data_IF_631446820142
#
_entry.id   IF_631446820142
#
_cell.length_a   1.000
_cell.length_b   1.000
_cell.length_c   1.000
_cell.angle_alpha   90.00
_cell.angle_beta   90.00
_cell.angle_gamma   90.00
#
_symmetry.space_group_name_H-M   'P 1'
#
loop_
_entity.id
_entity.type
_entity.pdbx_description
1 polymer ?
#
# COMPACT_ATOMS: atom_id res chain seq x y z
N UNK A 1 -14.92 -38.16 -76.27
CA UNK A 1 -14.52 -38.58 -74.75
C UNK A 1 -13.87 -37.31 -74.32
N UNK A 2 -13.03 -36.58 -74.59
CA UNK A 2 -12.25 -35.56 -74.33
C UNK A 2 -12.87 -34.48 -73.70
N UNK A 3 -14.35 -33.49 -73.92
CA UNK A 3 -14.66 -32.96 -73.11
C UNK A 3 -15.24 -33.54 -71.28
N UNK A 4 -15.66 -34.40 -71.66
CA UNK A 4 -16.16 -35.52 -70.63
C UNK A 4 -15.11 -35.67 -69.47
N UNK A 5 -14.27 -35.81 -69.72
CA UNK A 5 -12.47 -36.01 -68.74
C UNK A 5 -12.48 -34.44 -68.20
N UNK A 6 -12.77 -33.31 -68.98
CA UNK A 6 -12.83 -31.81 -68.52
C UNK A 6 -13.81 -31.92 -67.59
N UNK A 7 -15.21 -32.18 -67.78
CA UNK A 7 -16.32 -31.79 -66.91
C UNK A 7 -15.48 -32.87 -65.49
N UNK A 8 -15.80 -33.92 -65.61
CA UNK A 8 -15.35 -34.70 -64.36
C UNK A 8 -14.21 -34.31 -63.48
N UNK A 9 -13.13 -34.11 -64.16
CA UNK A 9 -11.83 -33.27 -63.37
C UNK A 9 -12.46 -32.09 -62.81
N UNK A 10 -13.21 -30.69 -63.62
CA UNK A 10 -13.79 -29.97 -62.61
C UNK A 10 -14.32 -30.26 -61.64
N UNK A 11 -15.21 -30.84 -61.73
CA UNK A 11 -16.32 -32.01 -60.76
C UNK A 11 -15.53 -32.33 -59.32
N UNK A 12 -14.33 -33.28 -59.70
CA UNK A 12 -13.40 -33.65 -58.67
C UNK A 12 -12.55 -32.43 -57.87
N UNK A 13 -12.35 -30.89 -58.05
CA UNK A 13 -11.96 -30.45 -58.15
C UNK A 13 -12.84 -29.27 -57.22
N UNK A 14 -13.78 -29.40 -57.19
CA UNK A 14 -14.97 -29.05 -56.61
C UNK A 14 -14.95 -29.26 -54.85
N UNK A 15 -15.13 -30.71 -55.18
CA UNK A 15 -14.99 -31.93 -53.81
C UNK A 15 -13.58 -31.27 -53.08
N UNK A 16 -12.56 -30.90 -53.64
CA UNK A 16 -11.45 -30.88 -52.64
C UNK A 16 -11.26 -29.57 -52.15
N UNK A 17 -12.01 -28.50 -52.33
CA UNK A 17 -12.50 -27.27 -51.56
C UNK A 17 -12.44 -27.82 -49.98
N UNK A 18 -11.42 -27.18 -49.56
CA UNK A 18 -11.92 -27.47 -47.93
C UNK A 18 -12.90 -26.22 -47.62
N UNK A 19 -13.58 -26.58 -46.63
CA UNK A 19 -14.91 -25.76 -45.66
C UNK A 19 -14.37 -24.24 -45.70
N UNK A 20 -14.60 -23.24 -46.53
CA UNK A 20 -14.45 -21.67 -46.10
C UNK A 20 -14.80 -22.15 -44.36
N UNK A 21 -13.97 -21.96 -43.75
CA UNK A 21 -14.30 -21.63 -42.27
C UNK A 21 -14.08 -20.28 -42.46
N UNK A 22 -15.37 -19.30 -42.16
CA UNK A 22 -14.87 -17.97 -41.60
C UNK A 22 -14.10 -18.01 -40.42
N UNK A 23 -13.02 -17.73 -40.61
CA UNK A 23 -12.32 -17.36 -39.41
C UNK A 23 -13.27 -16.38 -38.65
N UNK A 24 -13.54 -16.53 -37.38
CA UNK A 24 -13.96 -16.17 -36.23
C UNK A 24 -13.77 -14.94 -36.11
N UNK A 25 -14.25 -13.74 -36.69
CA UNK A 25 -13.81 -12.98 -36.81
C UNK A 25 -13.10 -11.93 -34.97
N UNK A 26 -12.16 -11.59 -35.21
CA UNK A 26 -11.08 -11.48 -33.68
C UNK A 26 -11.81 -10.12 -32.83
N UNK A 27 -11.18 -10.00 -31.98
CA UNK A 27 -12.07 -8.71 -30.74
C UNK A 27 -11.64 -7.74 -31.61
N UNK A 28 -10.45 -7.73 -31.57
CA UNK A 28 -9.84 -6.35 -32.52
C UNK A 28 -10.65 -6.14 -33.93
N UNK A 29 -10.86 -7.05 -35.05
CA UNK A 29 -12.22 -6.65 -35.53
C UNK A 29 -13.14 -5.96 -35.82
N UNK A 30 -13.44 -6.26 -34.11
CA UNK A 30 -15.04 -5.89 -33.71
C UNK A 30 -14.91 -4.41 -33.59
N UNK A 31 -13.88 -4.08 -32.48
CA UNK A 31 -13.15 -2.60 -32.17
C UNK A 31 -12.82 -1.86 -33.10
N UNK A 32 -12.40 -2.25 -34.23
CA UNK A 32 -12.07 -1.55 -35.45
C UNK A 32 -13.43 -1.01 -36.59
N UNK A 33 -14.11 -2.07 -36.37
CA UNK A 33 -15.15 -1.54 -37.49
C UNK A 33 -16.30 -0.80 -35.87
N UNK A 34 -16.28 -0.83 -34.86
CA UNK A 34 -17.21 -0.28 -34.09
C UNK A 34 -16.86 1.20 -34.41
N UNK A 35 -17.85 2.15 -34.14
CA UNK A 35 -18.64 3.72 -34.74
C UNK A 35 -18.30 3.93 -32.92
N UNK A 36 -17.43 5.76 -32.89
CA UNK A 36 -17.32 6.20 -31.60
C UNK A 36 -18.58 6.27 -30.99
N UNK A 37 -19.04 6.24 -29.74
CA UNK A 37 -19.31 6.16 -28.54
C UNK A 37 -19.96 4.79 -28.73
N UNK A 38 -19.89 3.47 -29.79
CA UNK A 38 -20.14 2.06 -29.14
C UNK A 38 -20.05 1.49 -28.29
N UNK A 39 -21.05 0.85 -27.86
CA UNK A 39 -21.29 -0.31 -26.92
C UNK A 39 -20.49 -1.82 -27.50
N UNK A 40 -19.46 -2.21 -27.27
CA UNK A 40 -19.56 -3.99 -27.60
C UNK A 40 -19.01 -4.65 -26.41
N UNK A 41 -20.02 -5.65 -26.49
CA UNK A 41 -20.30 -6.80 -25.49
C UNK A 41 -19.67 -7.76 -25.63
N UNK A 42 -18.67 -8.03 -25.41
CA UNK A 42 -17.75 -9.91 -25.32
C UNK A 42 -18.72 -11.12 -24.48
N UNK A 43 -19.19 -11.62 -25.43
CA UNK A 43 -19.60 -12.94 -24.72
C UNK A 43 -18.53 -13.78 -24.13
N UNK A 44 -19.09 -14.54 -23.15
CA UNK A 44 -18.22 -14.83 -21.93
C UNK A 44 -17.43 -15.99 -22.89
N UNK A 45 -15.79 -16.02 -22.58
CA UNK A 45 -14.65 -16.80 -23.31
C UNK A 45 -13.77 -16.17 -22.70
N UNK A 46 -12.47 -17.10 -23.50
CA UNK A 46 -11.35 -16.73 -23.61
C UNK A 46 -10.70 -16.59 -24.98
N UNK A 47 -10.34 -15.31 -24.55
CA UNK A 47 -9.42 -14.73 -26.42
C UNK A 47 -7.93 -14.83 -25.88
N UNK A 48 -7.08 -15.30 -27.04
CA UNK A 48 -5.73 -15.40 -26.81
C UNK A 48 -4.96 -14.35 -28.04
N UNK A 49 -5.54 -13.19 -27.45
CA UNK A 49 -5.38 -11.75 -28.72
C UNK A 49 -5.23 -10.73 -27.74
N UNK A 50 -3.96 -10.27 -27.86
CA UNK A 50 -3.72 -8.62 -27.52
C UNK A 50 -4.28 -7.59 -28.01
N UNK A 51 -5.28 -6.61 -27.73
CA UNK A 51 -6.09 -5.64 -28.58
C UNK A 51 -5.77 -4.02 -28.02
N UNK A 52 -5.90 -3.25 -29.25
CA UNK A 52 -5.60 -2.18 -29.06
C UNK A 52 -6.92 -1.24 -29.14
N UNK A 53 -7.64 -0.44 -27.99
CA UNK A 53 -8.35 0.61 -28.00
C UNK A 53 -8.13 1.90 -28.12
N UNK A 54 -8.28 2.43 -29.63
CA UNK A 54 -7.87 4.04 -29.54
C UNK A 54 -8.84 4.95 -30.22
N UNK A 55 -10.34 4.40 -30.06
CA UNK A 55 -11.22 5.00 -30.54
C UNK A 55 -12.49 5.29 -29.14
N UNK A 56 -13.02 6.33 -28.80
CA UNK A 56 -14.18 6.25 -27.55
C UNK A 56 -15.18 5.82 -27.07
N UNK A 57 -15.17 3.93 -27.07
CA UNK A 57 -15.64 2.95 -27.27
C UNK A 57 -16.13 2.51 -25.77
N UNK A 58 -17.09 1.98 -25.66
CA UNK A 58 -16.94 1.12 -24.10
C UNK A 58 -17.27 -0.34 -24.44
N UNK A 59 -15.99 -1.29 -24.06
CA UNK A 59 -16.01 -2.64 -24.17
C UNK A 59 -16.16 -4.06 -22.62
N UNK A 60 -17.43 -4.30 -23.14
CA UNK A 60 -17.97 -4.73 -21.58
C UNK A 60 -18.18 -6.38 -21.36
N UNK A 61 -17.29 -7.10 -20.82
CA UNK A 61 -17.72 -8.36 -20.61
C UNK A 61 -18.99 -8.76 -20.18
N UNK A 62 -19.35 -9.75 -20.79
CA UNK A 62 -21.29 -10.70 -20.25
C UNK A 62 -20.42 -12.03 -19.75
N UNK A 63 -20.36 -12.16 -18.73
CA UNK A 63 -20.30 -13.55 -17.79
C UNK A 63 -18.71 -12.83 -17.54
N UNK A 64 -18.12 -14.28 -17.92
CA UNK A 64 -16.36 -14.49 -17.80
C UNK A 64 -15.87 -14.36 -19.12
N UNK A 65 -15.20 -13.23 -18.89
CA UNK A 65 -14.42 -13.16 -20.37
C UNK A 65 -13.07 -12.62 -19.79
N UNK A 66 -12.45 -13.22 -20.51
CA UNK A 66 -10.48 -13.81 -20.25
C UNK A 66 -10.23 -13.31 -21.58
N UNK A 67 -9.63 -11.71 -21.45
CA UNK A 67 -8.26 -11.46 -22.44
C UNK A 67 -6.55 -12.05 -21.94
N UNK A 68 -5.85 -12.78 -23.02
CA UNK A 68 -5.19 -13.10 -22.17
C UNK A 68 -4.09 -13.10 -23.88
N UNK A 69 -2.38 -12.65 -23.41
CA UNK A 69 -1.31 -12.94 -23.87
C UNK A 69 -0.14 -12.86 -23.39
N UNK A 70 0.89 -13.94 -23.58
CA UNK A 70 1.95 -14.56 -23.29
C UNK A 70 2.87 -13.60 -24.43
N UNK A 71 2.65 -12.77 -25.62
CA UNK A 71 3.70 -11.95 -26.53
C UNK A 71 4.46 -11.20 -25.36
N UNK A 72 5.13 -10.44 -25.85
CA UNK A 72 5.77 -9.09 -25.47
C UNK A 72 4.93 -7.94 -25.69
N UNK A 73 4.73 -7.17 -25.09
CA UNK A 73 3.76 -5.66 -24.60
C UNK A 73 2.57 -6.05 -24.58
N UNK A 74 1.71 -5.14 -24.45
CA UNK A 74 0.47 -5.30 -23.47
C UNK A 74 -0.76 -5.92 -23.52
N UNK A 75 -1.16 -7.17 -23.02
CA UNK A 75 -2.68 -7.55 -23.33
C UNK A 75 -3.54 -6.47 -23.83
N UNK A 76 -3.86 -5.72 -23.57
CA UNK A 76 -4.92 -4.57 -23.87
C UNK A 76 -3.75 -3.42 -23.70
N UNK A 77 -4.28 -2.39 -24.98
CA UNK A 77 -3.59 -1.19 -25.03
C UNK A 77 -4.78 -0.08 -25.36
N UNK A 78 -4.71 0.83 -24.36
CA UNK A 78 -6.06 2.23 -24.43
C UNK A 78 -5.26 3.19 -24.67
N UNK A 79 -5.65 4.27 -25.67
CA UNK A 79 -5.46 5.43 -26.31
C UNK A 79 -6.23 6.18 -26.44
N UNK A 80 -6.25 7.43 -26.55
CA UNK A 80 -6.91 8.76 -26.94
C UNK A 80 -7.71 9.08 -25.63
N UNK A 81 -8.64 8.94 -25.76
CA UNK A 81 -10.42 9.83 -24.91
C UNK A 81 -11.43 8.91 -24.59
N UNK A 82 -11.70 8.83 -23.53
CA UNK A 82 -13.25 8.55 -23.37
C UNK A 82 -13.80 6.72 -23.85
N UNK A 83 -12.28 5.86 -23.80
CA UNK A 83 -12.65 4.41 -23.26
C UNK A 83 -13.06 4.09 -21.89
N UNK A 84 -13.75 3.46 -22.04
CA UNK A 84 -14.34 2.40 -21.14
C UNK A 84 -14.13 0.77 -21.06
N UNK A 85 -13.82 0.47 -20.46
CA UNK A 85 -13.49 -0.80 -20.32
C UNK A 85 -14.15 -2.02 -18.82
N UNK A 86 -14.60 -2.82 -18.81
CA UNK A 86 -16.23 -3.22 -17.82
C UNK A 86 -15.83 -4.94 -17.56
N UNK A 87 -16.22 -5.69 -16.40
CA UNK A 87 -16.02 -6.70 -16.46
C UNK A 87 -15.19 -7.43 -17.49
N UNK A 88 -13.85 -7.45 -17.35
CA UNK A 88 -13.46 -8.18 -18.14
C UNK A 88 -11.74 -8.84 -17.42
N UNK A 89 -11.54 -10.16 -17.20
CA UNK A 89 -10.18 -10.62 -16.73
C UNK A 89 -9.03 -10.31 -17.76
N UNK A 90 -7.85 -9.93 -17.51
CA UNK A 90 -7.02 -9.69 -18.33
C UNK A 90 -5.41 -10.71 -17.53
N UNK A 91 -5.02 -11.00 -18.57
CA UNK A 91 -3.98 -12.12 -18.07
C UNK A 91 -2.67 -11.81 -18.85
N UNK A 92 -1.58 -11.33 -18.33
CA UNK A 92 -0.40 -11.28 -18.86
C UNK A 92 0.34 -12.39 -18.30
N UNK A 93 0.72 -13.28 -19.17
CA UNK A 93 1.20 -14.81 -18.89
C UNK A 93 2.81 -14.89 -19.17
N UNK A 94 3.47 -13.77 -20.22
CA UNK A 94 4.39 -13.12 -20.38
C UNK A 94 5.57 -13.11 -18.75
N UNK A 95 7.09 -12.91 -19.20
CA UNK A 95 7.79 -12.48 -17.66
C UNK A 95 9.23 -11.36 -18.05
N UNK A 96 8.64 -11.06 -19.61
CA UNK A 96 9.80 -9.81 -19.93
C UNK A 96 9.45 -8.73 -18.83
N UNK A 97 11.09 -7.92 -18.67
CA UNK A 97 10.26 -6.75 -17.76
C UNK A 97 9.54 -5.84 -17.81
N UNK A 98 9.61 -5.50 -19.26
CA UNK A 98 8.11 -4.57 -19.51
C UNK A 98 6.76 -4.75 -19.84
N UNK A 99 6.64 -6.61 -19.54
CA UNK A 99 5.36 -6.51 -19.70
C UNK A 99 3.86 -6.26 -18.73
N UNK A 100 3.29 -6.02 -19.24
CA UNK A 100 2.36 -5.52 -18.98
C UNK A 100 0.91 -5.30 -19.02
N UNK A 101 0.03 -5.95 -18.17
CA UNK A 101 -1.38 -6.46 -18.54
C UNK A 101 -2.45 -5.41 -18.76
N UNK A 102 -2.34 -4.39 -18.88
CA UNK A 102 -2.76 -2.95 -19.14
C UNK A 102 -2.39 -1.81 -18.98
N UNK A 103 -1.81 -1.10 -20.86
CA UNK A 103 -1.25 0.11 -20.77
C UNK A 103 -2.38 1.21 -21.03
N UNK A 104 -2.20 1.91 -20.98
CA UNK A 104 -3.12 3.45 -20.59
C UNK A 104 -2.37 4.57 -20.89
N UNK A 105 -2.71 5.25 -22.42
CA UNK A 105 -2.35 6.77 -22.66
C UNK A 105 -3.90 7.46 -23.08
N UNK A 106 -3.31 8.67 -22.66
CA UNK A 106 -4.70 9.52 -23.28
C UNK A 106 -5.46 10.39 -21.69
N UNK A 107 -6.81 10.21 -21.87
CA UNK A 107 -7.35 10.97 -20.99
C UNK A 107 -8.86 10.38 -20.66
N UNK A 108 -9.77 10.72 -19.62
CA UNK A 108 -11.18 10.42 -19.59
C UNK A 108 -11.52 8.76 -19.52
N UNK A 109 -10.50 7.95 -18.99
CA UNK A 109 -10.73 6.26 -19.55
C UNK A 109 -11.33 6.35 -17.77
N UNK A 110 -12.38 5.41 -17.87
CA UNK A 110 -13.21 4.51 -17.40
C UNK A 110 -13.24 2.85 -17.13
N UNK A 111 -12.29 2.66 -16.04
CA UNK A 111 -11.77 0.89 -15.78
C UNK A 111 -12.38 0.53 -14.46
N UNK A 112 -13.32 -0.21 -14.87
CA UNK A 112 -13.93 -1.17 -13.94
C UNK A 112 -13.88 -2.61 -13.82
N UNK A 113 -14.45 -2.96 -12.59
CA UNK A 113 -14.71 -4.62 -12.60
C UNK A 113 -13.75 -5.20 -13.13
N UNK A 114 -12.43 -5.28 -13.22
CA UNK A 114 -10.99 -5.74 -13.93
C UNK A 114 -10.89 -6.76 -12.82
N UNK A 115 -10.04 -8.08 -13.43
CA UNK A 115 -10.08 -9.26 -12.65
C UNK A 115 -8.00 -9.02 -13.55
N UNK A 116 -6.75 -8.35 -13.36
CA UNK A 116 -5.83 -8.56 -13.53
C UNK A 116 -4.95 -9.49 -12.93
N UNK A 117 -4.14 -10.66 -13.61
CA UNK A 117 -3.56 -10.99 -13.27
C UNK A 117 -2.14 -11.15 -13.90
N UNK A 118 -1.12 -11.10 -13.50
CA UNK A 118 0.25 -10.85 -14.02
C UNK A 118 1.22 -11.25 -13.21
N UNK A 119 2.55 -11.29 -14.22
CA UNK A 119 3.75 -11.93 -13.58
C UNK A 119 4.65 -10.28 -13.32
N UNK A 120 3.99 -9.11 -13.94
CA UNK A 120 5.13 -8.04 -13.89
C UNK A 120 4.41 -7.26 -13.40
N UNK A 121 3.78 -5.86 -14.48
CA UNK A 121 2.95 -4.92 -14.58
C UNK A 121 1.98 -5.15 -14.58
N UNK A 122 0.64 -4.76 -13.94
CA UNK A 122 -0.83 -4.71 -13.71
C UNK A 122 -1.18 -4.11 -14.82
N UNK A 123 -1.67 -2.19 -14.10
CA UNK A 123 -1.95 -1.23 -15.51
C UNK A 123 -0.51 -0.62 -15.04
N UNK A 124 -0.44 0.06 -16.17
CA UNK A 124 0.46 1.28 -16.50
C UNK A 124 -0.26 2.34 -16.84
N UNK A 125 -0.04 3.45 -16.74
CA UNK A 125 -0.41 4.91 -17.24
C UNK A 125 0.83 5.70 -17.53
N UNK A 126 0.83 6.11 -18.35
CA UNK A 126 1.73 6.74 -19.23
C UNK A 126 1.25 7.79 -19.45
N UNK A 127 1.57 9.33 -19.02
CA UNK A 127 0.78 10.72 -19.60
C UNK A 127 -0.66 10.66 -19.49
N UNK A 128 -1.40 9.81 -18.92
CA UNK A 128 -2.79 9.10 -18.39
C UNK A 128 -3.48 10.14 -17.73
N UNK A 129 -4.67 10.99 -17.96
CA UNK A 129 -4.70 12.25 -16.94
C UNK A 129 -6.75 11.60 -16.96
N UNK A 130 -7.16 12.47 -16.13
CA UNK A 130 -8.61 11.88 -15.87
C UNK A 130 -9.22 10.41 -15.70
N UNK A 131 -8.56 9.74 -15.47
CA UNK A 131 -8.67 8.04 -15.70
C UNK A 131 -9.44 7.16 -14.36
N UNK A 132 -10.15 6.78 -14.16
CA UNK A 132 -11.31 6.41 -13.18
C UNK A 132 -10.38 4.36 -13.11
N UNK A 133 -9.44 4.40 -11.98
CA UNK A 133 -9.73 2.98 -11.83
C UNK A 133 -10.55 2.64 -10.67
N UNK A 134 -11.62 1.27 -10.69
CA UNK A 134 -12.09 1.43 -9.58
C UNK A 134 -12.62 -0.25 -9.83
N UNK A 135 -13.68 -0.74 -8.06
CA UNK A 135 -13.80 -2.04 -8.29
C UNK A 135 -13.31 -3.18 -8.58
N UNK A 136 -12.05 -3.11 -8.75
CA UNK A 136 -11.24 -3.64 -9.83
C UNK A 136 -9.66 -4.76 -8.60
N UNK A 137 -9.25 -5.74 -9.39
CA UNK A 137 -8.70 -6.56 -8.30
C UNK A 137 -7.06 -6.89 -9.49
N UNK A 138 -6.11 -6.60 -8.79
CA UNK A 138 -4.62 -7.05 -9.51
C UNK A 138 -3.64 -7.81 -8.38
N UNK A 139 -3.40 -8.99 -9.46
CA UNK A 139 -2.91 -10.47 -8.64
C UNK A 139 -1.05 -10.29 -9.21
N UNK A 140 -0.55 -9.93 -8.09
CA UNK A 140 1.34 -10.06 -9.17
C UNK A 140 2.39 -11.30 -8.70
N UNK A 141 3.01 -11.47 -8.76
CA UNK A 141 4.37 -12.69 -8.29
C UNK A 141 5.45 -11.66 -7.88
N UNK A 142 5.09 -10.30 -7.23
CA UNK A 142 6.58 -9.87 -6.69
C UNK A 142 7.50 -9.25 -7.72
N UNK A 143 7.04 -8.90 -8.69
CA UNK A 143 8.03 -8.44 -9.38
C UNK A 143 7.83 -7.35 -10.59
N UNK A 144 6.93 -6.55 -10.17
CA UNK A 144 6.75 -5.69 -10.79
C UNK A 144 5.12 -4.97 -10.48
N UNK A 145 4.91 -3.75 -10.69
CA UNK A 145 3.88 -3.28 -9.95
C UNK A 145 2.67 -3.18 -10.21
N UNK A 146 1.54 -2.66 -9.35
CA UNK A 146 0.22 -3.61 -9.05
C UNK A 146 -0.41 -2.49 -10.37
N UNK A 147 -0.23 -0.98 -9.81
CA UNK A 147 -0.63 0.10 -10.86
C UNK A 147 1.08 0.94 -10.62
N UNK A 148 1.11 1.26 -12.40
CA UNK A 148 2.21 2.74 -12.54
C UNK A 148 2.13 3.66 -13.09
N UNK A 149 2.11 4.87 -12.68
CA UNK A 149 2.18 5.89 -13.11
C UNK A 149 2.94 6.42 -13.28
N UNK A 150 3.45 7.18 -14.77
CA UNK A 150 4.35 8.11 -14.79
C UNK A 150 3.58 9.60 -15.68
N UNK A 151 3.82 10.78 -15.40
CA UNK A 151 3.69 11.84 -15.66
C UNK A 151 2.08 12.23 -15.60
N UNK A 152 1.26 11.18 -15.14
CA UNK A 152 -0.76 11.01 -14.85
C UNK A 152 -0.54 11.59 -13.93
N UNK A 153 -2.09 12.45 -13.96
CA UNK A 153 -2.35 13.58 -13.26
C UNK A 153 -4.29 14.01 -13.20
N UNK A 154 -4.85 14.10 -12.16
CA UNK A 154 -6.26 13.71 -11.62
C UNK A 154 -6.76 12.25 -11.64
N UNK A 155 -5.59 11.39 -11.54
CA UNK A 155 -6.76 10.05 -11.61
C UNK A 155 -6.72 9.84 -10.33
N UNK A 156 -8.14 8.53 -10.58
CA UNK A 156 -8.93 8.28 -9.57
C UNK A 156 -8.93 6.46 -9.67
N UNK A 157 -7.81 6.08 -7.63
CA UNK A 157 -7.87 4.48 -7.91
C UNK A 157 -9.07 4.24 -6.87
N UNK A 158 -9.82 3.78 -6.78
CA UNK A 158 -10.65 3.39 -6.00
C UNK A 158 -11.00 1.73 -5.58
N UNK A 159 -11.43 1.61 -4.29
CA UNK A 159 -12.03 0.31 -4.13
C UNK A 159 -11.19 -0.99 -4.51
N UNK A 160 -9.95 -0.65 -4.76
CA UNK A 160 -9.10 -1.48 -5.55
C UNK A 160 -8.20 -2.86 -4.37
N UNK A 161 -8.05 -3.87 -4.70
CA UNK A 161 -7.42 -4.79 -3.85
C UNK A 161 -5.92 -5.24 -5.03
N UNK A 162 -5.39 -4.84 -4.24
CA UNK A 162 -4.01 -5.28 -5.06
C UNK A 162 -2.93 -6.26 -4.12
N UNK A 163 -2.62 -7.25 -4.92
CA UNK A 163 -1.82 -8.19 -3.90
C UNK A 163 -0.54 -8.64 -4.52
N UNK A 164 0.49 -9.50 -3.96
CA UNK A 164 1.48 -9.60 -4.10
C UNK A 164 2.05 -9.13 -5.48
N UNK A 165 2.58 -7.42 -5.19
CA UNK A 165 3.47 -7.02 -6.31
C UNK A 165 4.80 -6.69 -5.90
N UNK A 166 5.61 -5.95 -6.45
CA UNK A 166 6.22 -4.83 -6.05
C UNK A 166 5.66 -4.04 -5.16
N UNK A 167 5.55 -2.56 -5.82
CA UNK A 167 4.83 -1.53 -5.12
C UNK A 167 2.76 -1.68 -5.94
N UNK A 168 2.50 -1.42 -5.15
CA UNK A 168 0.77 -1.22 -5.18
C UNK A 168 0.69 -0.83 -6.01
N UNK A 169 1.02 0.52 -5.74
CA UNK A 169 0.00 2.00 -6.74
C UNK A 169 1.75 2.68 -6.68
N UNK A 170 2.58 3.00 -7.72
CA UNK A 170 3.45 3.64 -7.69
C UNK A 170 3.51 4.89 -8.59
N UNK A 171 3.73 6.03 -8.06
CA UNK A 171 3.28 7.14 -9.08
C UNK A 171 4.66 8.20 -9.26
N UNK A 172 4.86 8.25 -10.37
CA UNK A 172 6.25 9.55 -10.50
C UNK A 172 5.83 10.68 -11.50
N UNK A 173 6.58 12.07 -10.76
CA UNK A 173 5.38 12.88 -11.81
C UNK A 173 4.24 13.12 -11.71
N UNK A 174 3.33 12.21 -10.66
CA UNK A 174 2.13 12.49 -11.15
C UNK A 174 0.97 13.38 -9.66
N UNK A 175 0.42 14.17 -10.57
CA UNK A 175 -0.09 15.01 -9.31
C UNK A 175 -1.51 15.20 -9.30
N UNK A 176 -2.05 15.62 -8.58
CA UNK A 176 -3.48 15.77 -8.21
C UNK A 176 -4.45 14.41 -8.12
N UNK A 177 -3.67 13.24 -7.87
CA UNK A 177 -4.47 12.17 -7.85
C UNK A 177 -5.11 11.77 -6.87
N UNK A 178 -5.92 10.88 -7.15
CA UNK A 178 -6.82 10.46 -5.22
C UNK A 178 -6.78 8.65 -5.79
N UNK A 179 -6.27 8.71 -4.14
CA UNK A 179 -6.36 7.06 -3.98
C UNK A 179 -7.24 6.86 -2.50
N UNK A 180 -8.20 5.64 -3.15
CA UNK A 180 -9.31 6.14 -2.08
C UNK A 180 -9.61 4.31 -1.45
N UNK A 181 -9.55 3.56 -0.63
CA UNK A 181 -10.31 2.89 -0.18
C UNK A 181 -9.84 1.35 -0.90
N UNK A 182 -8.45 1.53 -0.69
CA UNK A 182 -8.10 0.36 -1.25
C UNK A 182 -7.36 -0.60 -0.62
N UNK A 183 -7.18 -1.73 -0.63
CA UNK A 183 -6.38 -2.72 0.15
C UNK A 183 -5.40 -3.58 -0.70
N UNK A 184 -3.81 -3.01 -0.08
CA UNK A 184 -3.12 -3.14 -0.28
C UNK A 184 -2.20 -4.15 0.54
N UNK A 185 -1.61 -5.48 -0.27
CA UNK A 185 -0.77 -6.22 0.88
C UNK A 185 -0.13 -7.23 0.00
N UNK A 186 1.25 -7.45 1.28
CA UNK A 186 2.43 -8.68 0.70
C UNK A 186 3.10 -7.62 -0.28
N UNK A 187 3.19 -6.58 -0.69
CA UNK A 187 4.17 -5.70 -1.07
C UNK A 187 5.66 -5.41 -0.89
N UNK A 188 6.20 -4.53 -1.50
CA UNK A 188 7.35 -3.65 -0.99
C UNK A 188 6.86 -2.68 -0.46
N UNK A 189 6.55 -1.95 -1.45
CA UNK A 189 5.39 -0.77 -0.69
C UNK A 189 3.86 -0.57 -1.17
N UNK A 190 2.99 -0.49 -0.09
CA UNK A 190 1.62 -0.50 -0.23
C UNK A 190 1.08 0.69 -1.16
N UNK A 191 1.90 1.94 -1.36
CA UNK A 191 1.75 3.27 -1.89
C UNK A 191 3.15 3.83 -2.01
N UNK A 192 3.76 4.52 -3.33
CA UNK A 192 5.17 5.15 -3.27
C UNK A 192 4.96 5.82 -4.23
N UNK A 193 5.14 7.24 -3.80
CA UNK A 193 5.04 8.19 -4.64
C UNK A 193 6.53 8.94 -4.75
N UNK A 194 6.92 9.17 -5.73
CA UNK A 194 8.32 9.85 -6.25
C UNK A 194 7.58 11.48 -7.13
N UNK A 195 8.17 12.42 -6.41
CA UNK A 195 8.11 13.65 -6.75
C UNK A 195 6.39 14.69 -7.73
N UNK A 196 5.72 13.87 -6.69
CA UNK A 196 4.20 13.62 -6.68
C UNK A 196 3.55 14.70 -5.89
N UNK A 197 3.20 16.01 -6.68
CA UNK A 197 2.34 17.03 -5.49
C UNK A 197 1.09 16.55 -5.21
N UNK A 198 0.39 17.44 -3.95
CA UNK A 198 -1.05 17.35 -4.06
C UNK A 198 -1.97 16.27 -4.41
N UNK A 199 -1.46 15.17 -3.73
CA UNK A 199 -2.20 13.72 -3.82
C UNK A 199 -2.72 13.85 -2.53
N UNK A 200 -4.03 12.84 -2.81
CA UNK A 200 -5.04 12.47 -1.42
C UNK A 200 -5.03 11.23 -1.29
N UNK A 201 -4.22 10.32 -0.46
CA UNK A 201 -4.68 8.90 -0.28
C UNK A 201 -5.32 8.94 1.47
N UNK A 202 -6.61 8.44 1.18
CA UNK A 202 -7.85 8.17 2.05
C UNK A 202 -8.22 6.90 2.03
N UNK A 203 -8.46 6.56 3.57
CA UNK A 203 -9.37 5.34 3.70
C UNK A 203 -8.50 4.23 3.36
N UNK A 204 -7.39 4.33 2.83
CA UNK A 204 -6.88 2.98 2.36
C UNK A 204 -6.02 2.17 3.32
N UNK A 205 -6.13 0.61 3.35
CA UNK A 205 -5.74 -0.34 3.96
C UNK A 205 -4.15 -1.07 3.59
N UNK A 206 -3.15 -0.85 4.51
CA UNK A 206 -1.86 -1.43 3.80
C UNK A 206 -1.47 -2.06 4.80
N UNK A 207 -1.19 -3.48 4.30
CA UNK A 207 -1.18 -4.65 5.42
C UNK A 207 0.18 -5.80 4.83
N UNK A 208 0.90 -5.78 5.91
CA UNK A 208 1.86 -7.09 5.62
C UNK A 208 2.78 -6.81 4.38
N UNK A 209 3.21 -4.80 4.36
CA UNK A 209 3.86 -5.11 3.41
C UNK A 209 5.42 -4.53 3.85
N UNK A 210 6.64 -4.28 3.20
CA UNK A 210 7.98 -3.92 4.14
C UNK A 210 7.71 -2.32 4.10
N UNK A 211 7.14 -1.63 3.61
CA UNK A 211 6.39 -0.12 3.75
C UNK A 211 4.82 0.10 3.54
N UNK A 212 4.33 0.64 4.15
CA UNK A 212 2.65 0.90 4.31
C UNK A 212 2.83 1.74 3.37
N UNK A 213 3.23 3.13 3.34
CA UNK A 213 3.60 4.39 2.11
C UNK A 213 4.84 4.97 2.39
N UNK A 214 5.29 5.37 0.91
CA UNK A 214 6.40 6.24 0.94
C UNK A 214 5.99 7.65 0.10
N UNK A 215 6.35 8.82 0.95
CA UNK A 215 6.12 10.06 -0.05
C UNK A 215 7.61 10.31 -0.14
N UNK A 216 7.98 10.30 -1.60
CA UNK A 216 9.35 10.68 -1.84
C UNK A 216 9.35 12.07 -2.63
N UNK A 217 9.89 13.42 -2.29
CA UNK A 217 10.07 14.67 -2.62
C UNK A 217 8.94 15.35 -3.24
N UNK A 218 7.86 14.94 -2.47
CA UNK A 218 6.59 15.50 -2.51
C UNK A 218 6.01 16.47 -1.89
N UNK A 219 5.19 17.11 -2.17
CA UNK A 219 4.74 18.64 -1.37
C UNK A 219 3.26 18.41 -1.63
N UNK A 220 2.78 18.97 -0.20
CA UNK A 220 1.02 18.91 -0.19
C UNK A 220 0.30 17.59 -0.37
N UNK A 221 0.78 16.85 0.48
CA UNK A 221 0.20 15.65 0.08
C UNK A 221 -0.84 15.58 1.61
N UNK A 222 -2.03 14.53 1.07
CA UNK A 222 -3.08 14.54 2.60
C UNK A 222 -2.99 13.40 2.62
N UNK A 223 -2.65 12.55 3.89
CA UNK A 223 -2.68 11.19 4.57
C UNK A 223 -3.91 10.99 5.60
N UNK A 224 -5.01 10.68 5.00
CA UNK A 224 -6.20 10.91 6.27
C UNK A 224 -6.63 9.81 6.42
N UNK A 225 -7.53 9.31 7.57
CA UNK A 225 -7.97 8.23 7.40
C UNK A 225 -7.51 6.52 6.98
N UNK A 226 -6.28 6.41 6.87
CA UNK A 226 -5.63 5.11 6.36
C UNK A 226 -5.49 4.30 7.66
N UNK A 227 -5.40 3.33 7.21
CA UNK A 227 -4.70 1.90 7.85
C UNK A 227 -3.33 1.27 7.60
N UNK A 228 -2.30 1.48 8.23
CA UNK A 228 -0.98 0.60 8.05
C UNK A 228 -1.03 -0.05 9.34
N UNK A 229 -1.38 -1.35 8.74
CA UNK A 229 -1.03 -2.56 10.10
C UNK A 229 0.33 -3.64 9.67
N UNK A 230 1.40 -4.12 10.60
CA UNK A 230 1.31 -5.12 10.02
C UNK A 230 2.68 -5.36 9.28
N UNK A 231 3.33 -3.83 8.93
CA UNK A 231 4.06 -3.78 8.41
C UNK A 231 5.36 -3.87 8.90
N UNK A 232 6.17 -5.10 9.51
CA UNK A 232 7.21 -5.07 10.48
C UNK A 232 8.06 -6.35 9.90
N UNK A 233 7.83 -7.46 8.94
CA UNK A 233 8.66 -8.33 8.38
C UNK A 233 9.80 -8.10 8.11
N UNK A 234 10.56 -6.74 8.16
CA UNK A 234 11.44 -6.28 7.30
C UNK A 234 12.09 -5.35 8.41
N UNK A 235 13.20 -5.20 8.35
CA UNK A 235 14.65 -4.01 9.49
C UNK A 235 14.34 -2.57 8.49
N UNK A 236 13.86 -2.53 7.28
CA UNK A 236 13.63 -1.06 6.89
C UNK A 236 12.26 -0.57 6.88
N UNK A 237 11.13 -1.54 7.71
CA UNK A 237 9.75 -1.42 7.70
C UNK A 237 9.20 -0.26 8.29
N UNK A 238 8.17 0.27 7.85
CA UNK A 238 7.42 1.38 8.39
C UNK A 238 6.16 1.22 8.10
N UNK A 239 5.22 2.12 8.49
CA UNK A 239 3.62 2.47 8.27
C UNK A 239 3.52 3.23 7.13
N UNK A 240 4.13 4.91 7.77
CA UNK A 240 4.60 5.66 6.38
C UNK A 240 5.84 6.14 7.00
N UNK A 241 6.71 6.22 5.63
CA UNK A 241 7.94 6.96 5.19
C UNK A 241 7.12 8.35 4.41
N UNK A 242 7.98 9.32 5.19
CA UNK A 242 7.86 11.00 4.66
C UNK A 242 9.38 11.04 4.21
N UNK A 243 9.67 11.33 2.96
CA UNK A 243 11.32 11.43 2.77
C UNK A 243 11.35 12.57 2.04
N UNK A 244 12.44 13.68 2.22
CA UNK A 244 12.56 14.84 1.83
C UNK A 244 10.93 15.36 1.03
N UNK A 245 10.22 15.37 2.24
CA UNK A 245 8.76 15.64 1.54
C UNK A 245 8.46 17.08 2.34
N UNK A 246 7.51 17.77 2.23
CA UNK A 246 7.31 19.18 3.12
C UNK A 246 5.63 19.08 2.75
N UNK A 247 4.82 20.28 3.38
CA UNK A 247 3.72 20.58 3.75
C UNK A 247 2.41 19.36 3.42
N UNK A 248 2.73 18.04 3.55
CA UNK A 248 1.72 16.90 4.29
C UNK A 248 1.34 16.85 5.16
N UNK A 249 -0.14 16.66 5.32
CA UNK A 249 -1.05 16.60 6.59
C UNK A 249 -0.94 15.11 6.20
N UNK A 250 -0.66 14.46 7.95
CA UNK A 250 -1.34 13.18 8.18
C UNK A 250 -2.57 13.29 9.04
N UNK A 251 -3.28 12.73 9.05
CA UNK A 251 -4.32 13.07 10.16
C UNK A 251 -5.33 12.00 10.14
N UNK A 252 -6.04 10.97 11.85
CA UNK A 252 -6.98 10.32 11.42
C UNK A 252 -6.88 8.99 11.28
N UNK A 253 -5.17 8.36 10.67
CA UNK A 253 -4.69 7.74 10.58
C UNK A 253 -4.77 6.38 11.97
N UNK A 254 -4.57 5.15 11.42
CA UNK A 254 -4.11 4.30 12.40
C UNK A 254 -2.78 3.32 11.81
N UNK A 255 -1.77 3.71 12.88
CA UNK A 255 -0.19 2.99 12.42
C UNK A 255 -0.23 1.90 13.58
N UNK A 256 -0.17 0.63 13.19
CA UNK A 256 -0.34 -0.31 14.23
C UNK A 256 -0.04 -1.30 14.06
N UNK A 257 1.12 -2.04 14.86
CA UNK A 257 2.48 -3.21 14.81
C UNK A 257 3.11 -3.13 13.82
N UNK A 258 3.76 -2.26 13.25
CA UNK A 258 4.35 -1.42 12.54
C UNK A 258 5.78 -1.76 13.19
N UNK A 259 6.76 -2.19 12.45
CA UNK A 259 8.47 -1.75 12.95
C UNK A 259 8.45 -0.50 13.00
N UNK A 260 8.16 0.63 12.49
CA UNK A 260 7.71 2.02 12.73
C UNK A 260 6.54 2.61 12.34
N UNK A 261 6.11 2.98 13.41
CA UNK A 261 4.83 3.65 12.87
C UNK A 261 4.90 4.48 11.59
N UNK A 262 5.60 5.72 12.16
CA UNK A 262 5.81 7.43 11.32
C UNK A 262 7.35 7.35 11.54
N UNK A 263 8.41 7.56 10.02
CA UNK A 263 8.97 7.98 10.18
C UNK A 263 9.16 9.12 8.99
N UNK A 264 9.85 9.77 9.39
CA UNK A 264 10.19 11.62 8.84
C UNK A 264 11.69 11.47 8.70
N UNK A 265 12.17 11.80 7.61
CA UNK A 265 13.51 11.73 7.22
C UNK A 265 13.90 12.60 6.60
N UNK A 266 14.77 14.04 6.18
CA UNK A 266 15.36 14.68 5.76
C UNK A 266 13.83 15.35 5.25
N UNK A 267 12.90 15.85 6.02
CA UNK A 267 11.64 16.01 5.66
C UNK A 267 11.26 17.63 6.60
N UNK A 268 10.23 18.79 6.21
CA UNK A 268 10.27 19.52 7.08
C UNK A 268 8.76 20.26 6.63
N UNK A 269 7.88 21.10 7.30
CA UNK A 269 6.87 21.06 7.66
C UNK A 269 5.67 20.76 7.36
N UNK A 270 5.79 19.84 7.79
CA UNK A 270 4.52 18.48 8.03
C UNK A 270 4.02 18.16 9.30
N UNK A 271 2.44 18.13 9.27
CA UNK A 271 2.02 18.63 10.08
C UNK A 271 1.21 16.75 10.55
N UNK A 272 1.52 15.83 11.14
CA UNK A 272 0.56 15.13 11.97
C UNK A 272 -0.15 15.05 13.23
N UNK A 273 -0.95 14.62 12.99
CA UNK A 273 -2.15 15.45 14.04
C UNK A 273 -3.33 14.42 13.84
N UNK A 274 -3.88 14.37 15.29
CA UNK A 274 -4.92 13.28 15.17
C UNK A 274 -4.97 11.68 14.93
N UNK A 275 -3.87 10.99 15.05
CA UNK A 275 -3.75 9.73 14.30
C UNK A 275 -3.38 9.02 15.93
N UNK A 276 -3.70 7.74 15.57
CA UNK A 276 -3.83 6.33 16.31
C UNK A 276 -2.24 5.55 16.14
N UNK A 277 -1.32 5.60 17.03
CA UNK A 277 -0.38 4.72 17.14
C UNK A 277 0.01 3.91 17.82
N UNK A 278 -0.21 2.66 17.69
CA UNK A 278 -0.50 1.41 18.47
C UNK A 278 0.49 0.65 18.28
N UNK A 279 1.33 -0.01 19.63
CA UNK A 279 2.15 -1.36 19.47
C UNK A 279 2.68 -1.62 18.35
N UNK A 280 3.09 -0.02 17.86
CA UNK A 280 5.01 -0.55 16.87
C UNK A 280 5.81 -0.18 17.65
N UNK A 281 6.68 -0.91 17.52
CA UNK A 281 8.28 -1.08 17.82
C UNK A 281 8.83 0.57 17.77
N UNK A 282 8.93 1.51 17.18
CA UNK A 282 9.13 2.74 16.98
C UNK A 282 7.68 3.33 16.79
N UNK A 283 6.92 4.10 17.79
CA UNK A 283 6.00 5.30 17.51
C UNK A 283 6.26 6.02 16.14
N UNK A 284 7.39 6.87 16.67
CA UNK A 284 7.45 8.31 15.79
C UNK A 284 8.47 8.23 15.64
N UNK A 285 9.78 8.73 14.44
CA UNK A 285 10.96 8.56 14.35
C UNK A 285 11.32 10.01 13.56
N UNK A 286 12.21 10.66 13.90
CA UNK A 286 12.90 11.31 12.53
C UNK A 286 14.52 11.29 12.66
N UNK A 287 14.92 11.43 11.39
CA UNK A 287 15.95 11.99 10.88
C UNK A 287 16.17 13.27 10.12
N UNK A 288 17.32 13.62 10.65
CA UNK A 288 17.34 15.28 9.96
C UNK A 288 15.99 15.43 9.45
N UNK A 289 14.95 15.92 10.11
CA UNK A 289 13.57 16.45 9.96
C UNK A 289 13.81 18.02 10.92
N UNK A 290 13.28 18.70 9.98
CA UNK A 290 13.35 19.88 10.80
C UNK A 290 11.82 20.86 10.49
N UNK A 291 11.42 21.07 11.76
CA UNK A 291 10.04 22.27 11.54
C UNK A 291 9.00 21.53 11.03
N UNK A 292 8.77 20.23 11.94
CA UNK A 292 7.35 19.22 11.59
C UNK A 292 6.75 19.91 13.07
N UNK A 293 5.13 19.19 13.43
CA UNK A 293 4.51 19.22 14.00
C UNK A 293 3.60 18.00 13.86
N UNK A 294 3.12 17.70 15.32
CA UNK A 294 3.14 16.61 16.14
C UNK A 294 2.50 16.77 16.95
N UNK A 295 0.91 17.15 16.62
CA UNK A 295 -0.12 17.57 17.70
C UNK A 295 -1.42 16.49 17.99
N UNK A 296 -1.88 16.36 19.23
CA UNK A 296 -3.05 16.04 19.60
C UNK A 296 -3.48 13.78 19.28
N UNK A 297 -1.92 13.47 18.89
CA UNK A 297 -1.82 11.93 17.98
C UNK A 297 -1.59 11.10 19.77
N UNK A 298 -2.31 9.95 19.58
CA UNK A 298 -2.48 9.10 20.55
C UNK A 298 -1.50 7.77 20.61
N UNK A 299 -0.67 7.71 21.24
CA UNK A 299 0.57 6.95 21.41
C UNK A 299 0.00 5.54 22.45
N UNK A 300 -0.27 4.71 22.17
CA UNK A 300 -0.47 3.38 22.81
C UNK A 300 0.67 2.43 22.37
N UNK A 301 1.10 1.68 23.70
CA UNK A 301 2.16 0.09 23.70
C UNK A 301 3.23 -0.11 22.83
N UNK A 302 3.69 1.22 22.56
CA UNK A 302 5.11 1.09 21.63
C UNK A 302 6.51 0.77 22.52
N UNK A 303 6.87 -0.12 21.78
CA UNK A 303 8.21 -0.03 22.46
C UNK A 303 9.14 0.89 22.60
N UNK A 304 9.33 1.85 21.89
CA UNK A 304 9.61 3.23 21.93
C UNK A 304 9.10 4.06 21.06
N UNK A 305 8.27 4.96 22.04
CA UNK A 305 7.10 6.20 21.79
C UNK A 305 7.52 6.84 20.52
N UNK A 306 8.79 7.94 20.91
CA UNK A 306 9.19 8.63 19.84
C UNK A 306 11.05 9.06 20.11
N UNK A 307 11.36 9.00 18.84
CA UNK A 307 13.18 9.19 19.11
C UNK A 307 13.29 10.30 17.56
N UNK A 308 14.51 11.10 17.32
CA UNK A 308 15.20 11.71 17.10
C UNK A 308 16.47 11.89 16.75
N UNK A 309 17.30 11.69 15.56
CA UNK A 309 18.59 11.56 15.43
C UNK A 309 18.58 13.02 14.53
N UNK A 310 19.65 13.78 14.76
CA UNK A 310 19.85 15.04 14.17
C UNK A 310 19.01 15.93 13.61
N UNK A 311 17.85 16.05 14.51
CA UNK A 311 16.38 16.76 13.83
C UNK A 311 16.67 18.14 15.21
N UNK A 312 15.84 19.25 14.76
CA UNK A 312 15.72 20.10 15.29
C UNK A 312 14.09 21.22 14.90
N UNK A 313 13.64 21.69 15.75
CA UNK A 313 12.26 22.68 15.38
C UNK A 313 11.31 21.79 15.44
N UNK A 314 11.46 20.37 15.69
CA UNK A 314 10.01 19.61 15.88
C UNK A 314 9.35 19.83 17.08
N UNK A 315 7.95 20.56 16.68
CA UNK A 315 7.08 21.11 17.36
C UNK A 315 5.99 19.11 18.08
N UNK A 316 6.08 19.43 19.49
CA UNK A 316 5.24 18.42 19.92
C UNK A 316 4.01 19.25 21.24
N UNK A 317 2.77 18.84 20.66
CA UNK A 317 2.11 19.19 22.13
C UNK A 317 0.61 18.69 21.89
N UNK A 318 0.04 18.42 22.91
CA UNK A 318 -1.41 17.94 23.22
C UNK A 318 -1.17 16.50 22.93
N UNK A 319 0.17 16.01 22.57
CA UNK A 319 -0.18 14.20 22.29
C UNK A 319 -0.36 13.41 23.72
N UNK A 320 -1.01 12.28 23.87
CA UNK A 320 -1.25 11.35 24.55
C UNK A 320 -0.39 10.23 24.57
N UNK A 321 0.66 10.22 25.85
CA UNK A 321 1.46 9.26 25.80
C UNK A 321 1.84 8.18 26.98
N UNK A 322 1.51 6.91 26.68
CA UNK A 322 0.79 5.78 27.41
C UNK A 322 1.65 5.77 28.71
N UNK A 323 2.67 5.92 28.08
CA UNK A 323 4.32 6.00 29.15
C UNK A 323 4.37 7.20 29.93
N UNK A 324 4.05 8.28 29.65
CA UNK A 324 3.91 9.55 30.61
C UNK A 324 3.57 9.18 31.52
N UNK A 325 4.16 9.84 32.53
CA UNK A 325 3.52 10.24 33.90
C UNK A 325 2.96 11.49 33.89
N UNK A 326 1.68 11.30 34.55
CA UNK A 326 0.75 12.24 33.99
C UNK A 326 0.14 13.16 35.49
N UNK A 327 0.34 14.55 35.46
CA UNK A 327 -0.39 15.49 36.91
C UNK A 327 -1.05 16.64 36.26
N UNK A 328 -2.73 16.54 36.49
CA UNK A 328 -3.39 17.52 35.71
C UNK A 328 -4.19 18.13 37.05
N UNK A 329 -3.44 19.70 37.57
CA UNK A 329 -4.34 19.69 38.86
C UNK A 329 -5.42 20.76 38.61
N UNK A 330 -5.06 21.52 37.76
CA UNK A 330 -6.68 22.28 37.33
C UNK A 330 -7.31 21.75 36.72
N UNK A 331 -7.66 20.54 36.31
CA UNK A 331 -8.36 19.88 35.51
C UNK A 331 -8.82 19.98 34.05
N UNK A 332 -7.68 20.66 33.42
CA UNK A 332 -8.23 21.59 31.67
C UNK A 332 -8.03 19.89 30.99
N UNK A 333 -7.51 18.92 31.36
CA UNK A 333 -7.35 17.99 30.48
C UNK A 333 -5.83 17.85 29.89
N UNK A 334 -5.23 18.63 30.58
CA UNK A 334 -3.71 18.68 30.12
C UNK A 334 -2.45 18.43 30.86
N UNK A 335 -1.39 17.59 30.88
CA UNK A 335 -0.40 17.40 31.96
C UNK A 335 0.44 18.87 32.26
N UNK A 336 0.67 18.73 33.15
CA UNK A 336 1.94 19.58 34.16
C UNK A 336 3.16 18.90 33.92
N UNK A 337 3.12 17.72 33.82
CA UNK A 337 4.51 17.21 33.50
C UNK A 337 4.73 16.99 32.17
N UNK A 338 6.26 17.51 31.78
CA UNK A 338 6.54 17.54 30.21
C UNK A 338 7.06 16.64 29.70
N UNK A 339 5.98 15.89 29.04
CA UNK A 339 6.89 14.40 27.99
C UNK A 339 8.06 14.38 27.42
N UNK A 340 9.04 14.14 28.11
CA UNK A 340 10.58 14.04 26.96
C UNK A 340 10.80 12.59 26.57
N UNK A 341 11.08 12.33 24.91
CA UNK A 341 11.38 11.20 24.27
C UNK A 341 12.99 11.42 24.02
N UNK A 342 13.84 10.58 24.88
CA UNK A 342 15.58 10.67 25.02
C UNK A 342 15.78 9.46 24.47
N UNK A 343 16.66 9.96 22.76
CA UNK A 343 17.11 8.70 22.11
C UNK A 343 18.16 8.42 22.79
N UNK A 344 18.98 8.59 24.22
CA UNK A 344 20.03 7.66 24.78
C UNK A 344 20.46 6.50 24.27
N UNK A 345 19.25 5.98 24.90
CA UNK A 345 19.54 4.38 24.63
C UNK A 345 19.75 3.85 22.81
N UNK A 346 19.04 4.93 21.69
CA UNK A 346 19.61 4.65 20.60
C UNK A 346 20.31 5.31 20.23
N UNK A 347 21.22 6.16 20.67
CA UNK A 347 22.77 6.60 20.69
C UNK A 347 23.93 5.42 21.09
N UNK A 348 23.31 4.95 22.36
CA UNK A 348 24.51 3.95 23.05
C UNK A 348 24.43 2.69 21.57
N UNK A 349 22.97 2.40 21.51
CA UNK A 349 22.66 0.87 20.30
C UNK A 349 23.49 1.24 19.09
N UNK A 350 23.34 2.13 18.49
CA UNK A 350 24.01 2.90 16.96
C UNK A 350 25.33 2.68 16.99
N UNK A 351 26.56 2.99 18.34
CA UNK A 351 27.58 2.69 18.21
C UNK A 351 28.28 1.40 17.93
N UNK A 352 27.21 0.39 19.18
CA UNK A 352 27.53 -0.58 19.50
C UNK A 352 26.28 -1.65 19.70
N UNK A 353 25.98 -2.07 18.80
CA UNK A 353 24.46 -3.25 18.49
C UNK A 353 24.51 -4.01 19.55
N UNK A 354 25.16 -4.65 20.09
CA UNK A 354 25.17 -5.64 21.41
C UNK A 354 24.45 -5.04 22.57
N UNK A 355 24.26 -3.90 22.83
CA UNK A 355 23.71 -3.00 24.05
C UNK A 355 22.07 -2.93 23.62
N UNK A 356 21.82 -3.88 22.76
CA UNK A 356 19.96 -3.87 22.30
C UNK A 356 19.60 -4.83 22.85
N UNK A 357 20.54 -5.86 23.48
CA UNK A 357 19.88 -7.46 24.56
C UNK A 357 19.76 -6.49 26.03
N UNK A 358 20.18 -5.12 26.30
CA UNK A 358 19.88 -4.85 27.66
C UNK A 358 18.67 -3.95 27.49
N UNK A 359 18.10 -3.55 26.52
CA UNK A 359 16.77 -3.14 26.10
C UNK A 359 16.42 -3.44 27.24
N UNK A 360 15.23 -2.50 28.36
CA UNK A 360 14.72 -2.55 29.32
C UNK A 360 15.48 -3.06 30.66
N UNK A 361 16.37 -3.27 30.66
CA UNK A 361 17.87 -3.78 31.99
C UNK A 361 17.49 -2.32 32.54
N UNK A 362 17.21 -2.49 34.17
CA UNK A 362 16.95 -1.85 35.57
C UNK A 362 18.68 -0.92 35.12
N UNK A 363 19.01 -1.46 34.95
CA UNK A 363 20.98 -0.44 35.35
C UNK A 363 20.72 0.65 33.90
N UNK A 364 20.37 0.22 32.65
CA UNK A 364 20.34 1.37 31.59
C UNK A 364 19.11 2.11 31.40
N UNK A 365 17.80 1.64 32.37
CA UNK A 365 17.10 3.20 32.44
C UNK A 365 17.94 3.62 33.80
N UNK A 366 18.52 3.38 34.89
CA UNK A 366 19.41 4.58 35.44
C UNK A 366 20.25 5.36 35.07
N UNK A 367 21.12 4.76 34.13
CA UNK A 367 21.90 5.05 32.60
C UNK A 367 21.22 6.27 31.96
N UNK A 368 19.88 6.28 31.66
CA UNK A 368 19.42 6.66 30.77
C UNK A 368 18.97 7.65 31.33
N UNK A 369 18.10 7.70 32.94
CA UNK A 369 17.59 8.50 33.64
C UNK A 369 19.02 10.05 34.54
N UNK A 370 20.63 9.24 34.23
CA UNK A 370 21.76 10.15 34.48
C UNK A 370 22.22 10.85 33.41
N UNK A 371 22.58 10.04 32.52
CA UNK A 371 23.54 10.46 30.94
C UNK A 371 22.35 11.03 29.96
N UNK A 372 21.25 11.61 30.44
CA UNK A 372 20.16 12.08 29.26
C UNK A 372 21.16 12.51 27.80
N UNK A 373 20.36 12.51 27.32
CA UNK A 373 21.32 13.29 25.63
C UNK A 373 21.12 14.43 26.24
N UNK A 374 21.95 15.59 25.08
CA UNK A 374 21.81 17.05 24.99
C UNK A 374 20.24 17.29 24.78
N UNK A 375 20.14 18.55 25.30
CA UNK A 375 18.56 18.78 25.38
C UNK A 375 18.51 19.40 23.90
N UNK A 376 19.42 19.86 22.78
CA UNK A 376 19.00 19.89 21.44
C UNK A 376 18.88 18.59 20.73
N UNK A 377 18.83 17.51 21.29
CA UNK A 377 18.44 16.03 20.67
C UNK A 377 16.80 15.61 21.21
N UNK A 378 16.27 16.27 22.48
CA UNK A 378 15.11 15.99 22.69
C UNK A 378 14.22 16.21 22.48
N UNK A 379 13.17 15.06 21.80
CA UNK A 379 11.86 15.69 21.65
C UNK A 379 10.58 15.71 22.97
N UNK A 380 10.23 17.31 22.96
CA UNK A 380 9.65 17.31 24.31
C UNK A 380 8.03 17.60 23.66
N UNK A 381 7.39 17.09 24.87
CA UNK A 381 5.62 17.92 23.98
C UNK A 381 5.35 18.20 25.66
N UNK A 382 5.02 19.37 25.64
CA UNK A 382 4.75 20.65 26.42
C UNK A 382 3.66 20.42 27.97
N UNK A 383 2.79 19.98 26.78
CA UNK A 383 1.17 19.85 27.39
C UNK A 383 0.72 18.28 26.91
N UNK A 384 1.11 17.38 27.37
CA UNK A 384 0.85 16.13 26.86
C UNK A 384 -0.60 16.03 27.59
N UNK A 385 -1.86 15.68 26.27
CA UNK A 385 -2.90 15.24 26.71
C UNK A 385 -3.23 14.02 27.83
N UNK A 386 -4.17 14.54 28.59
CA UNK A 386 -4.90 13.48 30.15
C UNK A 386 -5.15 12.23 29.16
N UNK A 387 -6.26 12.53 27.90
CA UNK A 387 -7.00 11.63 27.54
C UNK A 387 -6.73 11.30 26.22
N UNK A 388 -7.16 10.14 25.70
CA UNK A 388 -6.70 9.98 24.21
C UNK A 388 -7.57 10.64 23.26
N UNK A 389 -6.90 10.88 22.31
CA UNK A 389 -7.63 11.86 21.21
C UNK A 389 -8.54 10.59 20.61
N UNK A 390 -8.24 9.80 20.21
CA UNK A 390 -8.91 8.62 19.18
C UNK A 390 -8.99 7.44 20.22
N UNK A 391 -10.28 6.69 21.06
CA UNK A 391 -10.37 5.72 21.44
C UNK A 391 -9.34 4.50 20.87
N UNK A 392 -8.91 3.67 21.61
CA UNK A 392 -7.85 2.35 20.94
C UNK A 392 -8.89 1.39 21.42
N UNK A 393 -9.81 0.63 20.72
CA UNK A 393 -10.44 -0.37 21.11
C UNK A 393 -9.61 -1.43 21.33
N UNK A 394 -9.30 -1.98 22.56
CA UNK A 394 -8.88 -2.83 23.09
C UNK A 394 -9.84 -4.25 22.24
N UNK A 395 -9.18 -4.71 21.21
CA UNK A 395 -9.40 -5.91 21.18
C UNK A 395 -9.38 -6.93 22.23
N UNK A 396 -10.95 -7.13 22.68
CA UNK A 396 -11.39 -8.14 23.72
C UNK A 396 -11.11 -10.10 23.20
N UNK A 397 -9.45 -9.74 22.87
CA UNK A 397 -8.64 -10.83 22.48
C UNK A 397 -9.48 -12.17 23.66
N UNK A 398 -9.83 -13.03 23.97
CA UNK A 398 -11.02 -13.58 25.02
C UNK A 398 -9.79 -14.03 25.96
N UNK A 399 -10.19 -12.99 26.87
CA UNK A 399 -9.21 -13.37 28.42
C UNK A 399 -9.51 -15.04 28.53
N UNK A 400 -10.63 -15.39 28.21
CA UNK A 400 -10.59 -16.71 28.81
C UNK A 400 -9.71 -18.04 27.68
N UNK A 401 -9.35 -17.38 26.33
CA UNK A 401 -8.55 -18.39 25.71
C UNK A 401 -6.72 -18.45 26.45
N UNK A 402 -6.74 -17.15 26.63
CA UNK A 402 -5.44 -17.22 27.63
C UNK A 402 -5.41 -17.53 29.07
N UNK A 403 -6.38 -17.60 29.63
CA UNK A 403 -6.30 -18.55 30.88
C UNK A 403 -6.24 -19.86 30.47
N UNK A 404 -7.40 -20.41 29.53
CA UNK A 404 -7.37 -22.00 29.19
C UNK A 404 -5.76 -22.35 28.69
N UNK A 405 -4.83 -21.93 28.25
CA UNK A 405 -3.94 -22.07 27.82
C UNK A 405 -2.95 -21.82 28.68
N UNK A 406 -2.68 -20.84 29.71
CA UNK A 406 -2.17 -20.33 30.62
C UNK A 406 -2.04 -21.84 31.56
N UNK A 407 -3.25 -22.20 32.07
CA UNK A 407 -3.84 -22.99 32.92
C UNK A 407 -3.45 -24.18 32.38
N UNK A 408 -3.27 -24.77 31.37
CA UNK A 408 -3.14 -26.00 30.81
C UNK A 408 -1.44 -26.11 30.97
N UNK A 409 -0.97 -25.00 30.79
CA UNK A 409 1.01 -25.16 30.88
C UNK A 409 1.05 -25.49 32.53
N UNK A 410 0.15 -25.01 32.85
CA UNK A 410 0.34 -24.93 34.59
C UNK A 410 0.45 -26.68 35.19
N UNK A 411 -1.06 -26.87 34.52
CA UNK A 411 -1.03 -28.41 34.68
C UNK A 411 0.06 -29.47 34.12
N UNK A 412 0.41 -28.93 32.80
CA UNK A 412 1.39 -29.20 32.30
C UNK A 412 2.70 -30.02 32.54
N UNK A 413 3.30 -28.37 33.29
CA UNK A 413 4.10 -28.35 33.86
C UNK A 413 4.00 -29.27 35.18
N UNK A 414 3.24 -29.02 36.10
CA UNK A 414 2.81 -29.99 37.51
C UNK A 414 2.79 -31.13 37.69
N UNK A 415 2.41 -31.87 36.39
CA UNK A 415 2.35 -33.00 35.64
C UNK A 415 3.90 -33.90 35.70
N UNK A 416 4.41 -32.93 34.78
CA UNK A 416 6.01 -33.21 34.57
C UNK A 416 6.58 -33.68 35.66
N UNK A 417 6.60 -32.75 36.20
CA UNK A 417 7.36 -32.40 38.11
C UNK A 417 7.10 -33.57 38.89
N UNK A 418 5.31 -33.90 38.79
CA UNK A 418 5.19 -35.35 39.60
C UNK A 418 5.71 -36.59 39.27
N UNK A 419 5.32 -36.91 37.18
CA UNK A 419 6.43 -37.97 36.77
C UNK A 419 7.57 -37.81 37.13
N UNK A 420 8.48 -36.95 37.19
CA UNK A 420 10.10 -36.67 37.36
C UNK A 420 10.39 -37.51 38.39
N UNK A 421 9.63 -37.11 39.59
CA UNK A 421 9.46 -37.59 41.00
C UNK A 421 9.43 -38.81 41.31
N UNK A 422 8.77 -39.68 40.30
CA UNK A 422 8.60 -41.07 40.61
C UNK A 422 9.53 -41.78 39.75
N UNK A 423 10.71 -41.23 39.21
CA UNK A 423 11.69 -42.00 38.73
C UNK A 423 13.09 -41.81 39.54
N UNK A 424 12.77 -42.14 40.75
CA UNK A 424 14.16 -42.15 41.71
C UNK A 424 13.61 -43.16 42.61
#
# INVERSE_FOLDING_TARGET
>A
MKILNYILFLLLLLFFMPPITEAASTLQSKIDLASNGAVIEIVEGRYEEAITISKPITLEGKGEVILRSCEAGPVVSITGEAVNLRNITIEHCGDQLEDTALFVTGSNHDLEELNIVTKRFGIRLDHANDVVVRNSKIIGKKRGNGIDLWSSNRNQFKDLIIVNVSDGIYLEKSHENIINRNDIQNSRYGMHLMFSNDNVLSHNVSRSNITGTMLMESVRTSVTNNSFYANSDNVNSQGLLIYSASETVVTENEFNANRVGIFIEDADHNLIHTNKVVDNFIGVQFKKATDNKILSNTFVGNVNDAQAIASSNNHMEGNYWDAASKVDVDGNGTSEIIFTADPYFLTLTANVPEYQLFFQAPGLILLQNMLKSPPEQLLTDLTPSMNMTLVVEKETSSKFVLWIISGVMILASLSLFILGRKIR
#
